data_IF_457807257356
#
_entry.id   IF_457807257356
#
_cell.length_a   1.000
_cell.length_b   1.000
_cell.length_c   1.000
_cell.angle_alpha   90.00
_cell.angle_beta   90.00
_cell.angle_gamma   90.00
#
_symmetry.space_group_name_H-M   'P 1'
#
loop_
_entity.id
_entity.type
_entity.pdbx_description
1 polymer ?
#
# COMPACT_ATOMS: atom_id res chain seq x y z
N UNK A 1 20.89 -21.77 -11.46
CA UNK A 1 19.92 -21.68 -13.25
C UNK A 1 18.81 -21.24 -12.56
N UNK A 2 18.07 -21.51 -11.78
CA UNK A 2 16.23 -21.22 -11.18
C UNK A 2 16.46 -19.57 -10.67
N UNK A 3 17.43 -19.29 -9.50
CA UNK A 3 17.49 -18.06 -9.19
C UNK A 3 18.12 -17.46 -10.43
N UNK A 4 18.39 -17.51 -11.54
CA UNK A 4 19.01 -16.25 -12.52
C UNK A 4 18.53 -16.48 -14.02
N UNK A 5 16.87 -17.17 -13.50
CA UNK A 5 15.64 -16.80 -14.50
C UNK A 5 14.95 -15.45 -14.01
N UNK A 6 14.56 -14.95 -15.18
CA UNK A 6 13.85 -13.42 -15.19
C UNK A 6 12.45 -13.81 -14.58
N UNK A 7 12.13 -15.17 -14.51
CA UNK A 7 10.61 -15.75 -14.23
C UNK A 7 10.65 -16.12 -12.66
N UNK A 8 12.04 -16.01 -12.19
CA UNK A 8 12.16 -15.82 -10.59
C UNK A 8 11.12 -15.01 -9.89
N UNK A 9 11.48 -13.30 -10.55
CA UNK A 9 10.41 -12.35 -9.66
C UNK A 9 9.16 -11.90 -10.21
N UNK A 10 8.61 -12.73 -10.99
CA UNK A 10 7.48 -12.82 -11.23
C UNK A 10 7.08 -14.61 -10.37
N UNK A 11 7.68 -15.40 -10.68
CA UNK A 11 7.18 -16.67 -9.09
C UNK A 11 7.09 -16.06 -7.92
N UNK A 12 8.09 -14.98 -7.07
CA UNK A 12 8.15 -15.04 -5.73
C UNK A 12 7.82 -13.90 -5.20
N UNK A 13 7.81 -12.44 -6.59
CA UNK A 13 6.52 -11.47 -6.29
C UNK A 13 5.14 -11.56 -5.92
N UNK A 14 4.83 -13.02 -6.19
CA UNK A 14 3.38 -13.42 -6.39
C UNK A 14 3.27 -13.29 -4.75
N UNK A 15 3.93 -13.98 -4.15
CA UNK A 15 3.93 -13.93 -2.82
C UNK A 15 4.21 -12.72 -1.86
N UNK A 16 4.98 -11.94 -2.15
CA UNK A 16 4.49 -10.31 -1.80
C UNK A 16 3.28 -9.90 -2.20
N UNK A 17 2.84 -9.87 -3.36
CA UNK A 17 1.75 -9.35 -4.03
C UNK A 17 0.64 -9.89 -3.27
N UNK A 18 0.93 -11.27 -3.33
CA UNK A 18 -0.66 -11.70 -1.90
C UNK A 18 -0.88 -11.44 -1.15
N UNK A 19 0.36 -10.86 0.02
CA UNK A 19 0.64 -10.51 1.36
C UNK A 19 0.36 -8.56 1.47
N UNK A 20 0.67 -7.94 0.09
CA UNK A 20 0.37 -6.40 0.10
C UNK A 20 -0.86 -6.49 -0.48
N UNK A 21 -2.09 -7.86 -0.75
CA UNK A 21 -2.96 -7.43 -0.88
C UNK A 21 -3.28 -6.71 -2.49
N UNK A 22 -2.18 -7.02 -3.27
CA UNK A 22 -2.49 -6.98 -4.92
C UNK A 22 -3.54 -7.45 -5.33
N UNK A 23 -4.14 -6.14 -6.22
CA UNK A 23 -5.87 -6.69 -7.15
C UNK A 23 -5.50 -5.42 -8.31
N UNK A 24 -6.20 -5.92 -9.29
CA UNK A 24 -6.53 -5.09 -10.51
C UNK A 24 -7.49 -4.21 -10.48
N UNK A 25 -8.31 -4.58 -9.21
CA UNK A 25 -9.70 -3.76 -8.87
C UNK A 25 -9.75 -3.33 -7.47
N UNK A 26 -10.63 -2.37 -7.26
CA UNK A 26 -10.55 -1.65 -5.53
C UNK A 26 -11.11 -2.65 -4.60
N UNK A 27 -11.77 -4.18 -4.97
CA UNK A 27 -12.54 -5.02 -4.31
C UNK A 27 -13.55 -4.52 -3.71
N UNK A 28 -14.09 -3.36 -4.54
CA UNK A 28 -15.57 -3.02 -3.71
C UNK A 28 -17.02 -3.33 -4.29
N UNK A 29 -17.81 -4.15 -3.49
CA UNK A 29 -18.74 -4.42 -3.88
C UNK A 29 -19.86 -4.01 -5.22
N UNK A 30 -19.99 -2.42 -5.50
CA UNK A 30 -21.00 -1.59 -5.97
C UNK A 30 -20.49 -1.10 -6.51
N UNK A 31 -19.04 -0.64 -6.86
CA UNK A 31 -18.30 -0.16 -7.72
C UNK A 31 -16.65 -0.76 -7.46
N UNK A 32 -17.13 -2.13 -8.22
CA UNK A 32 -15.70 -2.42 -8.37
C UNK A 32 -14.60 -1.73 -9.60
N UNK A 33 -13.82 -0.11 -9.16
CA UNK A 33 -13.12 0.06 -9.93
C UNK A 33 -11.77 -0.73 -10.33
N UNK A 34 -11.55 -0.13 -11.92
CA UNK A 34 -10.28 -0.83 -12.07
C UNK A 34 -9.29 0.04 -12.03
N UNK A 35 -7.83 -0.33 -11.18
CA UNK A 35 -6.64 0.17 -10.81
C UNK A 35 -6.29 0.44 -12.51
N UNK A 36 -6.51 1.15 -13.00
CA UNK A 36 -5.43 1.12 -14.11
C UNK A 36 -3.81 1.14 -14.18
N UNK A 37 -3.32 1.57 -13.54
CA UNK A 37 -1.98 1.39 -13.11
C UNK A 37 -1.53 0.85 -12.04
N UNK A 38 -2.44 -0.40 -11.71
CA UNK A 38 -1.61 -1.34 -10.14
C UNK A 38 -0.81 -2.09 -10.63
N UNK A 39 -0.29 -2.48 -12.20
CA UNK A 39 0.70 -3.28 -13.00
C UNK A 39 1.76 -3.07 -13.15
N UNK A 40 1.84 -1.56 -12.65
CA UNK A 40 3.24 -0.63 -12.45
C UNK A 40 3.37 -1.26 -10.78
N UNK A 41 3.00 -1.41 -9.92
CA UNK A 41 3.58 -1.70 -8.58
C UNK A 41 3.43 -3.53 -8.66
N UNK A 42 2.97 -3.81 -9.36
CA UNK A 42 3.63 -5.32 -9.73
C UNK A 42 4.75 -5.91 -10.18
N UNK A 43 5.10 -4.83 -11.37
CA UNK A 43 5.85 -4.57 -11.95
C UNK A 43 7.43 -3.81 -11.40
N UNK A 44 7.03 -3.38 -10.26
CA UNK A 44 8.43 -2.96 -9.28
C UNK A 44 8.54 -4.07 -8.54
N UNK A 45 7.43 -4.70 -8.18
CA UNK A 45 7.75 -5.62 -7.37
C UNK A 45 8.93 -7.10 -7.99
N UNK A 46 8.53 -7.28 -8.93
CA UNK A 46 8.87 -8.30 -9.88
C UNK A 46 10.39 -7.74 -10.15
N UNK A 47 10.64 -6.50 -10.44
CA UNK A 47 12.15 -6.48 -10.41
C UNK A 47 12.60 -5.59 -9.52
N UNK A 48 12.40 -6.09 -8.61
CA UNK A 48 12.81 -6.00 -6.86
C UNK A 48 13.53 -7.55 -6.24
N UNK A 49 12.87 -8.10 -7.08
CA UNK A 49 13.10 -9.68 -6.55
C UNK A 49 14.22 -10.33 -7.36
N UNK A 50 13.84 -9.86 -9.09
CA UNK A 50 14.99 -10.04 -10.12
C UNK A 50 16.27 -9.54 -9.61
N UNK A 51 16.37 -8.14 -9.30
CA UNK A 51 17.48 -7.41 -8.81
C UNK A 51 18.18 -7.63 -7.84
N UNK A 52 17.36 -8.88 -6.79
CA UNK A 52 17.90 -8.98 -5.44
C UNK A 52 18.21 -7.75 -4.83
N UNK A 53 17.10 -6.70 -4.84
CA UNK A 53 17.02 -5.67 -3.94
C UNK A 53 17.03 -6.01 -2.32
N UNK A 54 17.84 -5.51 -1.44
CA UNK A 54 17.69 -5.12 0.11
C UNK A 54 15.96 -5.25 0.45
N UNK A 55 16.01 -5.96 1.54
CA UNK A 55 14.53 -5.79 2.11
C UNK A 55 14.28 -4.41 2.86
N UNK A 56 15.86 -3.74 3.82
CA UNK A 56 15.78 -2.86 4.03
C UNK A 56 15.06 -1.50 2.52
N UNK A 57 15.56 -1.15 1.75
CA UNK A 57 15.40 -0.52 0.59
C UNK A 57 14.04 -0.96 -0.05
N UNK A 58 13.57 -1.77 -0.04
CA UNK A 58 12.70 -2.34 -0.44
C UNK A 58 11.77 -1.76 0.50
N UNK A 59 11.58 -2.28 1.98
CA UNK A 59 10.37 -1.80 2.70
C UNK A 59 10.39 -0.01 2.29
N UNK A 60 11.82 0.89 2.70
CA UNK A 60 12.03 1.73 2.95
C UNK A 60 10.54 2.83 1.41
N UNK A 61 11.35 2.14 -0.07
CA UNK A 61 11.05 2.56 -0.88
C UNK A 61 8.92 2.75 -1.01
N UNK A 62 8.63 1.82 -0.15
CA UNK A 62 6.96 0.92 -0.32
C UNK A 62 6.39 2.04 0.69
N UNK A 63 7.22 2.73 1.63
CA UNK A 63 6.56 3.47 2.91
C UNK A 63 7.01 4.62 2.72
N UNK A 64 8.05 5.08 2.14
CA UNK A 64 8.90 6.63 1.85
C UNK A 64 9.51 7.10 0.63
N UNK A 65 8.47 5.98 -0.37
CA UNK A 65 9.57 6.69 -1.66
C UNK A 65 8.98 7.43 -2.47
N UNK A 66 8.14 8.57 -1.78
CA UNK A 66 8.06 10.14 -2.42
C UNK A 66 9.05 10.76 -1.49
N UNK A 67 9.52 10.65 -0.10
CA UNK A 67 10.22 11.12 0.36
C UNK A 67 11.57 11.32 -0.45
N UNK A 68 11.78 9.87 -0.85
CA UNK A 68 13.06 9.93 -1.54
C UNK A 68 13.57 10.61 -2.78
N UNK A 69 12.44 11.41 -3.10
CA UNK A 69 12.43 11.91 -4.72
C UNK A 69 11.83 13.14 -4.64
N UNK A 70 12.88 14.44 -4.80
CA UNK A 70 13.02 15.91 -4.64
C UNK A 70 11.53 16.40 -5.87
N UNK A 71 11.07 17.33 -4.97
CA UNK A 71 9.63 17.99 -5.56
C UNK A 71 10.79 19.19 -6.81
N UNK A 72 9.67 19.64 -7.60
CA UNK A 72 8.57 19.13 -8.09
C UNK A 72 8.43 18.15 -8.88
N UNK A 73 7.81 16.85 -8.89
CA UNK A 73 7.53 15.55 -9.98
C UNK A 73 7.49 15.74 -11.32
N UNK A 74 8.69 16.53 -11.74
CA UNK A 74 8.57 16.66 -13.17
C UNK A 74 9.62 16.11 -13.86
N UNK A 75 9.80 15.71 -15.57
CA UNK A 75 11.16 14.87 -15.34
C UNK A 75 11.58 13.80 -15.01
N UNK A 76 10.98 12.89 -14.08
CA UNK A 76 12.04 12.32 -13.33
C UNK A 76 12.62 11.12 -14.47
N UNK A 77 13.36 11.19 -13.68
CA UNK A 77 14.41 9.81 -13.80
C UNK A 77 13.39 8.59 -13.81
N UNK A 78 13.86 7.44 -14.34
CA UNK A 78 13.72 5.92 -13.78
C UNK A 78 13.28 5.99 -12.35
N UNK A 79 14.56 6.13 -11.65
CA UNK A 79 14.70 5.61 -10.71
C UNK A 79 13.74 6.59 -9.46
N UNK A 80 13.66 7.80 -9.87
CA UNK A 80 12.24 8.37 -9.11
C UNK A 80 11.04 8.02 -9.42
N UNK A 81 11.03 7.42 -10.42
CA UNK A 81 9.95 6.90 -10.89
C UNK A 81 9.53 5.62 -10.31
N UNK A 82 10.57 4.83 -10.55
CA UNK A 82 10.66 3.36 -9.45
C UNK A 82 10.17 3.51 -7.89
N UNK A 83 11.10 4.62 -7.44
CA UNK A 83 10.67 4.97 -5.90
C UNK A 83 9.19 5.57 -5.64
N UNK A 84 8.40 6.35 -6.66
CA UNK A 84 6.88 6.72 -6.58
C UNK A 84 5.90 5.51 -6.61
N UNK A 85 6.59 4.31 -7.73
CA UNK A 85 5.64 3.22 -7.90
C UNK A 85 5.60 2.37 -6.87
N UNK A 86 6.81 2.27 -6.42
CA UNK A 86 7.10 1.53 -4.54
C UNK A 86 5.91 2.58 -4.01
N UNK A 87 5.48 3.46 -3.83
CA UNK A 87 4.39 3.55 -2.66
C UNK A 87 3.13 3.35 -2.90
N UNK A 88 2.85 2.73 -4.18
CA UNK A 88 1.58 2.30 -4.78
C UNK A 88 1.08 0.60 -3.54
N UNK A 89 2.16 0.48 -3.03
CA UNK A 89 1.86 -0.34 -1.61
C UNK A 89 0.59 0.42 -0.31
N UNK A 90 1.17 1.49 -0.27
CA UNK A 90 0.31 2.08 0.30
C UNK A 90 -1.61 2.47 0.20
N UNK A 91 -1.90 2.13 -0.77
CA UNK A 91 -2.84 1.72 -1.65
C UNK A 91 -3.69 0.68 -2.03
N UNK A 92 -3.00 -0.44 -1.72
CA UNK A 92 -3.55 -2.06 -2.09
C UNK A 92 -4.37 -2.22 -1.19
N UNK A 93 -4.96 -2.05 -0.03
CA UNK A 93 -6.33 -2.46 0.37
C UNK A 93 -7.52 -2.08 -0.22
N UNK A 94 -8.59 -2.83 -0.14
CA UNK A 94 -10.01 -2.40 -0.73
C UNK A 94 -9.90 -0.26 -0.44
N UNK A 95 -10.92 0.11 -1.58
CA UNK A 95 -11.02 1.49 -1.10
C UNK A 95 -12.38 1.31 -1.79
N UNK A 96 -13.80 1.34 -1.15
CA UNK A 96 -14.89 1.94 -1.54
C UNK A 96 -15.56 3.16 -1.29
N UNK A 97 -14.76 4.57 -1.47
CA UNK A 97 -14.54 5.50 -1.52
C UNK A 97 -15.16 6.12 -3.27
N UNK A 98 -15.05 5.32 -3.99
CA UNK A 98 -15.60 4.97 -5.47
C UNK A 98 -17.23 5.09 -5.50
N UNK A 99 -17.69 4.20 -4.18
CA UNK A 99 -19.16 3.95 -4.23
C UNK A 99 -19.40 5.13 -4.21
N UNK A 100 -20.97 5.95 -4.64
CA UNK A 100 -21.78 6.59 -4.60
C UNK A 100 -22.90 6.53 -3.63
N UNK A 101 -22.78 5.31 -2.98
CA UNK A 101 -23.94 5.22 -1.86
C UNK A 101 -23.68 4.68 -0.72
N UNK A 102 -22.19 5.27 -0.36
CA UNK A 102 -21.48 5.04 0.79
C UNK A 102 -21.53 6.44 1.59
N UNK A 103 -21.64 5.89 2.76
CA UNK A 103 -20.69 7.64 3.93
C UNK A 103 -19.39 7.25 3.58
N UNK A 104 -18.68 9.31 2.59
CA UNK A 104 -17.74 9.20 2.23
C UNK A 104 -16.91 9.18 3.24
N UNK A 105 -17.02 9.73 4.89
CA UNK A 105 -15.88 9.93 6.26
C UNK A 105 -15.78 8.24 6.64
N UNK A 106 -17.13 7.26 6.40
CA UNK A 106 -16.94 6.32 7.15
C UNK A 106 -16.02 5.65 6.12
N UNK A 107 -16.08 5.16 4.80
CA UNK A 107 -15.43 4.40 3.98
C UNK A 107 -13.88 5.33 3.60
N UNK A 108 -13.53 6.17 3.90
CA UNK A 108 -12.16 6.84 4.33
C UNK A 108 -11.33 6.14 5.06
N UNK A 109 -11.88 6.21 6.37
CA UNK A 109 -11.83 5.64 7.38
C UNK A 109 -11.12 4.39 7.23
N UNK A 110 -12.17 3.27 6.70
CA UNK A 110 -12.14 2.25 6.65
C UNK A 110 -10.70 1.67 5.89
N UNK A 111 -11.08 2.39 4.59
CA UNK A 111 -9.47 2.22 3.45
C UNK A 111 -8.14 2.52 4.16
N UNK A 112 -8.36 3.22 5.09
CA UNK A 112 -7.42 3.73 6.02
C UNK A 112 -6.73 2.61 6.80
N UNK A 113 -7.62 2.22 7.75
CA UNK A 113 -7.86 1.03 8.52
C UNK A 113 -7.33 0.03 7.87
N UNK A 114 -7.43 -0.49 6.76
CA UNK A 114 -7.33 -1.65 5.99
C UNK A 114 -5.99 -1.60 5.35
N UNK A 115 -5.72 -0.28 4.72
CA UNK A 115 -4.35 0.18 4.57
C UNK A 115 -3.55 -0.37 5.78
N UNK A 116 -3.65 0.66 6.69
CA UNK A 116 -3.00 -0.18 8.23
C UNK A 116 -2.70 -1.24 8.42
N UNK A 117 -3.70 -2.31 8.28
CA UNK A 117 -3.44 -3.79 8.57
C UNK A 117 -2.73 -4.14 7.66
N UNK A 118 -2.91 -3.83 6.06
CA UNK A 118 -2.12 -4.53 5.53
C UNK A 118 -0.49 -4.21 5.21
N UNK A 119 -0.69 -2.90 5.85
CA UNK A 119 0.79 -3.03 5.69
C UNK A 119 1.38 -3.20 7.35
N UNK A 120 1.11 -3.86 8.18
CA UNK A 120 1.49 -4.10 9.60
C UNK A 120 1.61 -5.76 9.46
N UNK A 121 0.40 -6.03 9.04
CA UNK A 121 0.23 -8.09 8.89
C UNK A 121 1.39 -8.01 7.71
N UNK A 122 1.75 -7.47 6.27
CA UNK A 122 2.77 -7.80 5.44
C UNK A 122 4.15 -7.54 6.17
N UNK A 123 4.30 -6.40 6.98
CA UNK A 123 6.23 -6.09 7.25
C UNK A 123 6.48 -6.61 8.34
N UNK A 124 5.27 -6.66 9.38
CA UNK A 124 5.42 -7.49 10.64
C UNK A 124 5.42 -8.31 11.35
N UNK A 125 4.37 -8.85 11.04
CA UNK A 125 3.47 -10.00 10.83
C UNK A 125 2.07 -9.71 11.67
N UNK A 126 2.23 -8.75 12.19
CA UNK A 126 1.17 -8.36 13.58
C UNK A 126 -0.24 -7.57 12.89
N UNK A 127 -1.45 -8.44 13.83
CA UNK A 127 -2.72 -8.00 13.28
C UNK A 127 -3.21 -6.59 14.18
N UNK A 128 -2.62 -5.34 13.72
CA UNK A 128 -2.83 -4.45 14.99
C UNK A 128 -4.59 -3.64 15.10
N UNK A 129 -5.49 -4.68 13.58
CA UNK A 129 -6.31 -4.17 13.15
C UNK A 129 -7.48 -4.17 14.47
N UNK A 130 -7.88 -5.12 15.24
CA UNK A 130 -8.51 -5.31 16.33
C UNK A 130 -8.44 -3.87 17.44
N UNK A 131 -7.24 -3.50 17.48
CA UNK A 131 -6.90 -2.39 18.69
C UNK A 131 -7.20 -0.81 17.82
N UNK A 132 -7.64 -0.88 16.80
CA UNK A 132 -8.83 0.24 16.19
C UNK A 132 -9.68 0.54 17.03
N UNK A 133 -10.12 -0.41 18.20
CA UNK A 133 -11.65 -0.41 18.40
C UNK A 133 -11.12 -0.68 20.36
N UNK A 134 -10.63 -1.44 20.32
CA UNK A 134 -10.53 -1.82 22.00
C UNK A 134 -8.87 -2.38 22.31
N UNK A 135 -8.26 -2.56 22.89
CA UNK A 135 -6.85 -2.87 23.17
C UNK A 135 -6.58 -4.29 23.18
N UNK A 136 -5.43 -5.02 21.76
CA UNK A 136 -5.86 -6.18 21.40
C UNK A 136 -5.34 -6.96 22.41
N UNK A 137 -6.44 -8.43 22.36
CA UNK A 137 -6.69 -9.50 22.94
C UNK A 137 -5.51 -10.28 23.90
N UNK A 138 -4.44 -10.24 22.27
CA UNK A 138 -3.72 -11.38 22.87
C UNK A 138 -2.04 -10.76 22.67
N UNK A 139 -1.71 -9.71 22.29
CA UNK A 139 -0.61 -9.02 22.15
C UNK A 139 -1.16 -7.69 22.95
N UNK A 140 0.41 -7.72 23.26
CA UNK A 140 0.21 -5.85 23.72
C UNK A 140 0.24 -4.66 22.92
N UNK A 141 -0.63 -4.46 22.84
CA UNK A 141 -0.74 -3.69 21.37
C UNK A 141 -2.12 -2.66 22.03
N UNK A 142 -1.73 -1.66 22.57
CA UNK A 142 -2.99 -0.68 23.22
C UNK A 142 -3.61 -0.45 21.54
N UNK A 143 -5.10 0.44 22.05
CA UNK A 143 -5.90 1.47 21.47
C UNK A 143 -5.15 2.38 21.30
N UNK A 144 -4.11 2.91 21.77
CA UNK A 144 -3.70 3.89 21.94
C UNK A 144 -2.41 4.20 21.05
N UNK A 145 -1.38 2.83 21.03
CA UNK A 145 -0.04 2.38 19.86
C UNK A 145 -1.76 2.36 18.45
N UNK A 146 -2.48 2.21 18.54
CA UNK A 146 -2.85 1.86 16.59
C UNK A 146 -2.98 3.60 16.74
N UNK A 147 -3.84 4.41 17.30
CA UNK A 147 -3.70 6.08 16.88
C UNK A 147 -2.98 6.69 16.66
N UNK A 148 -1.49 6.21 17.17
CA UNK A 148 0.07 6.63 17.11
C UNK A 148 0.20 6.50 16.44
N UNK A 149 -0.01 5.28 15.83
CA UNK A 149 0.38 4.47 14.36
C UNK A 149 -0.20 5.28 13.19
N UNK A 150 -1.63 5.53 12.93
CA UNK A 150 -2.37 6.23 12.43
C UNK A 150 -1.92 7.79 12.20
N UNK A 151 -1.47 8.14 13.15
CA UNK A 151 -0.84 9.42 13.16
C UNK A 151 0.14 9.58 12.50
N UNK A 152 1.49 8.54 12.35
CA UNK A 152 2.57 8.49 11.94
C UNK A 152 2.15 8.56 10.50
N UNK A 153 1.20 7.86 10.19
CA UNK A 153 1.08 8.19 8.85
C UNK A 153 -0.19 9.09 8.33
N UNK A 154 -0.34 9.78 9.20
CA UNK A 154 -1.89 10.91 8.69
C UNK A 154 -1.30 11.95 7.67
N UNK A 155 -0.02 12.41 7.66
CA UNK A 155 0.60 13.13 6.12
C UNK A 155 0.57 12.49 4.78
N UNK A 156 1.01 10.83 4.75
CA UNK A 156 0.26 10.36 3.49
C UNK A 156 -0.68 9.93 3.73
N UNK A 157 -1.85 9.43 4.61
CA UNK A 157 -3.13 9.09 4.33
C UNK A 157 -4.13 10.21 5.02
N UNK A 158 -4.28 11.04 4.46
CA UNK A 158 -5.05 12.08 5.04
C UNK A 158 -6.29 11.64 4.54
N UNK A 159 -7.89 11.29 5.69
CA UNK A 159 -8.54 10.99 5.71
C UNK A 159 -9.15 12.29 4.77
N UNK A 160 -8.95 13.56 5.09
CA UNK A 160 -9.64 14.76 4.98
C UNK A 160 -9.42 15.47 3.74
N UNK A 161 -8.19 15.23 2.63
CA UNK A 161 -7.76 15.11 1.32
C UNK A 161 -7.63 14.04 1.07
N UNK A 162 -8.35 12.63 1.38
CA UNK A 162 -8.51 12.00 0.26
C UNK A 162 -8.96 11.65 -0.97
N UNK A 163 -8.50 11.12 -1.73
CA UNK A 163 -8.57 11.16 -3.65
C UNK A 163 -9.28 9.38 -3.32
N UNK A 164 -10.19 9.45 -4.14
CA UNK A 164 -11.37 8.33 -4.36
C UNK A 164 -10.33 8.01 -5.75
N UNK A 165 -10.41 6.73 -6.09
CA UNK A 165 -9.80 5.83 -7.24
C UNK A 165 -10.02 6.90 -8.29
N UNK A 166 -11.25 7.61 -8.97
CA UNK A 166 -11.72 7.88 -10.08
C UNK A 166 -10.81 9.63 -9.94
N UNK A 167 -10.24 9.47 -8.85
CA UNK A 167 -9.57 11.22 -8.57
C UNK A 167 -8.27 11.25 -8.43
N UNK A 168 -7.76 9.63 -8.83
CA UNK A 168 -6.17 9.71 -8.37
C UNK A 168 -5.64 9.85 -9.76
N UNK A 169 -4.35 11.06 -9.67
CA UNK A 169 -3.59 11.44 -11.07
C UNK A 169 -2.48 10.58 -10.71
N UNK A 170 -1.61 10.43 -11.79
CA UNK A 170 -0.29 9.26 -11.94
C UNK A 170 0.29 10.21 -12.76
#
# INVERSE_FOLDING_TARGET
RLLASPQYGERWGRHWLDVAGYADSEGYADADLEREWSYAYRDYVIRAFNNNMPYDQFVTEQLAGDELVNHPYENLSEEARRKLTATGFMRMAPDGTGSSGVDQMVARNEAIADSINVMTTSLIGLTVGCARCHNHRYDPISQEDYYRLRAILAPAMDWQAWRAPSQRQI
#
